data_IF_811072922183
#
_entry.id   IF_811072922183
#
_cell.length_a   1.000
_cell.length_b   1.000
_cell.length_c   1.000
_cell.angle_alpha   90.00
_cell.angle_beta   90.00
_cell.angle_gamma   90.00
#
_symmetry.space_group_name_H-M   'P 1'
#
loop_
_entity.id
_entity.type
_entity.pdbx_description
1 polymer ?
#
# COMPACT_ATOMS: atom_id res chain seq x y z
N UNK A 1 -24.26 18.66 -11.21
CA UNK A 1 -23.35 17.36 -11.59
C UNK A 1 -22.82 17.07 -10.28
N UNK A 2 -22.58 15.91 -9.93
CA UNK A 2 -22.21 15.64 -8.90
C UNK A 2 -20.73 14.86 -9.01
N UNK A 3 -19.47 15.58 -8.54
CA UNK A 3 -18.58 15.33 -8.80
C UNK A 3 -17.68 13.68 -8.17
N UNK A 4 -17.26 13.49 -9.08
CA UNK A 4 -16.45 12.23 -8.90
C UNK A 4 -15.57 12.58 -7.31
N UNK A 5 -15.12 11.05 -6.86
CA UNK A 5 -14.52 11.00 -5.54
C UNK A 5 -13.54 11.51 -5.83
N UNK A 6 -12.55 11.51 -6.66
CA UNK A 6 -11.12 12.44 -6.57
C UNK A 6 -11.47 13.80 -6.60
N UNK A 7 -12.74 14.35 -7.39
CA UNK A 7 -12.66 15.46 -7.80
C UNK A 7 -13.22 16.24 -6.26
N UNK A 8 -13.86 15.93 -5.35
CA UNK A 8 -14.34 15.81 -4.43
C UNK A 8 -13.39 16.00 -3.22
N UNK A 9 -12.62 15.26 -3.57
CA UNK A 9 -11.41 15.31 -2.59
C UNK A 9 -10.29 16.43 -2.93
N UNK A 10 -10.43 16.32 -4.27
CA UNK A 10 -9.47 17.55 -4.53
C UNK A 10 -9.92 18.84 -4.21
N UNK A 11 -11.63 19.18 -3.89
CA UNK A 11 -11.44 20.54 -3.23
C UNK A 11 -11.56 20.60 -1.74
N UNK A 12 -11.84 19.55 -1.35
CA UNK A 12 -11.52 19.40 0.37
C UNK A 12 -9.99 19.88 0.19
N UNK A 13 -8.95 19.21 -0.28
CA UNK A 13 -7.93 19.45 -0.04
C UNK A 13 -7.18 20.42 -0.07
N UNK A 14 -8.12 21.14 -1.65
CA UNK A 14 -7.43 22.87 -1.86
C UNK A 14 -8.20 23.71 -0.61
N UNK A 15 -9.07 23.50 0.07
CA UNK A 15 -10.06 24.02 1.27
C UNK A 15 -8.81 24.01 2.42
N UNK A 16 -8.22 22.75 2.55
CA UNK A 16 -7.70 22.38 3.86
C UNK A 16 -6.17 22.78 3.98
N UNK A 17 -5.68 23.07 2.56
CA UNK A 17 -4.13 23.30 2.12
C UNK A 17 -4.39 23.81 0.71
N UNK A 18 -4.24 25.35 0.89
CA UNK A 18 -4.54 26.39 -0.69
C UNK A 18 -3.20 26.47 -1.08
N UNK A 19 -2.11 26.01 -0.06
CA UNK A 19 -0.55 26.17 -0.68
C UNK A 19 -0.29 24.86 -1.50
N UNK A 20 -1.27 23.50 -1.74
CA UNK A 20 -1.07 22.86 -2.45
C UNK A 20 -1.43 22.28 -3.75
N UNK A 21 -0.65 22.67 -4.46
CA UNK A 21 -0.99 21.67 -6.05
C UNK A 21 -1.87 20.45 -5.60
N UNK A 22 -2.97 20.22 -6.04
CA UNK A 22 -3.75 19.17 -6.49
C UNK A 22 -4.59 18.81 -7.88
N UNK A 23 -4.12 17.69 -8.48
CA UNK A 23 -4.60 17.35 -9.96
C UNK A 23 -5.41 16.15 -9.70
N UNK A 24 -6.57 16.17 -9.93
CA UNK A 24 -7.51 14.76 -9.89
C UNK A 24 -7.13 14.19 -11.09
N UNK A 25 -7.50 12.59 -10.83
CA UNK A 25 -7.14 11.67 -12.35
C UNK A 25 -7.92 11.19 -11.68
N UNK A 26 -9.50 10.84 -12.90
CA UNK A 26 -10.14 10.27 -12.87
C UNK A 26 -10.12 8.55 -13.85
N UNK A 27 -8.96 7.90 -13.15
CA UNK A 27 -8.69 7.15 -13.68
C UNK A 27 -8.25 5.96 -12.66
N UNK A 28 -8.89 4.71 -13.34
CA UNK A 28 -8.91 3.04 -12.95
C UNK A 28 -7.69 2.92 -13.11
N UNK A 29 -6.78 2.04 -12.15
CA UNK A 29 -5.39 1.91 -12.02
C UNK A 29 -5.07 1.13 -13.05
N UNK A 30 -6.35 -0.22 -12.51
CA UNK A 30 -6.13 -1.82 -13.39
C UNK A 30 -6.35 -1.15 -15.45
N UNK A 31 -7.09 -0.83 -14.94
CA UNK A 31 -7.82 -0.43 -16.71
C UNK A 31 -6.81 0.65 -17.19
N UNK A 32 -6.48 1.98 -16.75
CA UNK A 32 -5.96 2.78 -17.22
C UNK A 32 -4.18 3.06 -17.09
N UNK A 33 -3.72 1.71 -16.77
CA UNK A 33 -2.45 1.67 -16.45
C UNK A 33 -1.39 2.40 -17.27
N UNK A 34 -1.78 2.02 -18.44
CA UNK A 34 -0.96 3.16 -20.03
C UNK A 34 -1.04 4.42 -19.59
N UNK A 35 -1.99 4.75 -19.16
CA UNK A 35 -2.20 6.46 -18.91
C UNK A 35 -1.66 6.92 -17.59
N UNK A 36 -1.59 5.78 -17.06
CA UNK A 36 -0.95 6.29 -15.15
C UNK A 36 0.66 6.35 -15.66
N UNK A 37 1.15 5.44 -16.46
CA UNK A 37 2.22 5.36 -16.56
C UNK A 37 2.96 7.09 -17.05
N UNK A 38 2.35 7.37 -17.96
CA UNK A 38 3.05 8.90 -18.18
C UNK A 38 3.20 10.03 -17.26
N UNK A 39 2.46 9.70 -16.00
CA UNK A 39 2.04 11.23 -15.11
C UNK A 39 3.25 10.55 -13.86
N UNK A 40 3.83 9.18 -13.86
CA UNK A 40 4.85 8.35 -13.05
C UNK A 40 6.46 9.71 -13.62
N UNK A 41 6.29 10.25 -14.31
CA UNK A 41 7.93 10.90 -15.23
C UNK A 41 7.90 11.83 -14.17
N UNK A 42 6.97 12.77 -13.74
CA UNK A 42 7.52 14.15 -12.35
C UNK A 42 7.13 13.49 -11.42
N UNK A 43 7.10 12.40 -10.82
CA UNK A 43 6.12 11.69 -9.22
C UNK A 43 7.59 11.07 -8.91
N UNK A 44 7.74 11.62 -7.12
CA UNK A 44 8.81 11.52 -6.21
C UNK A 44 8.57 9.77 -5.93
N UNK A 45 7.25 9.65 -5.62
CA UNK A 45 6.59 8.54 -5.04
C UNK A 45 5.48 8.40 -5.28
N UNK A 46 5.10 6.87 -5.29
CA UNK A 46 3.33 6.95 -5.36
C UNK A 46 2.85 6.34 -3.83
N UNK A 47 1.84 6.88 -3.32
CA UNK A 47 1.26 6.15 -2.36
C UNK A 47 -0.07 4.76 -3.05
N UNK A 48 -0.38 4.19 -2.54
CA UNK A 48 -1.41 3.49 -2.90
C UNK A 48 -2.38 3.11 -1.62
N UNK A 49 -3.79 3.64 -1.35
CA UNK A 49 -4.33 3.45 -0.53
C UNK A 49 -5.58 2.74 -0.89
N UNK A 50 -5.73 1.90 -1.94
CA UNK A 50 -6.75 1.06 -2.64
C UNK A 50 -6.83 -0.45 -1.96
N UNK A 51 -7.19 -0.94 -1.08
CA UNK A 51 -7.51 -2.56 -0.71
C UNK A 51 -6.98 -3.58 -1.66
N UNK A 52 -8.51 -3.07 -2.68
CA UNK A 52 -7.82 -4.64 -3.76
C UNK A 52 -6.60 -4.56 -4.22
N UNK A 53 -6.44 -6.14 -4.08
CA UNK A 53 -5.46 -7.01 -4.35
C UNK A 53 -4.39 -6.09 -5.91
N UNK A 54 -5.41 -6.80 -6.98
CA UNK A 54 -5.10 -6.16 -7.98
C UNK A 54 -4.27 -4.76 -8.10
N UNK A 55 -5.21 -3.85 -7.81
CA UNK A 55 -4.60 -2.43 -7.80
C UNK A 55 -3.55 -2.07 -7.12
N UNK A 56 -3.36 -2.73 -5.91
CA UNK A 56 -2.01 -1.90 -5.15
C UNK A 56 -0.56 -3.75 -6.22
N UNK A 57 -1.10 -4.45 -6.53
CA UNK A 57 -0.27 -5.18 -7.33
C UNK A 57 0.29 -4.64 -8.96
N UNK A 58 -0.75 -3.49 -9.24
CA UNK A 58 -0.54 -2.56 -10.37
C UNK A 58 0.01 -1.24 -10.16
N UNK A 59 -0.41 -0.76 -8.96
CA UNK A 59 0.55 0.31 -8.66
C UNK A 59 1.98 0.18 -8.32
N UNK A 60 2.52 -1.03 -8.11
CA UNK A 60 3.70 -1.67 -7.31
C UNK A 60 4.68 -1.75 -9.14
N UNK A 61 3.78 -2.86 -9.70
CA UNK A 61 4.59 -3.03 -10.86
C UNK A 61 4.47 -1.53 -11.78
N UNK A 62 4.01 -0.61 -11.80
CA UNK A 62 3.84 1.06 -12.14
C UNK A 62 5.30 1.39 -11.76
N UNK A 63 4.75 1.59 -10.32
CA UNK A 63 6.34 2.44 -9.47
C UNK A 63 7.42 1.61 -9.90
N UNK A 64 7.61 0.54 -10.01
CA UNK A 64 8.73 -0.23 -9.89
C UNK A 64 9.64 -0.06 -11.66
N UNK A 65 8.44 -0.37 -12.48
CA UNK A 65 8.76 0.20 -13.83
C UNK A 65 9.57 1.81 -13.92
N UNK A 66 8.78 2.47 -13.06
CA UNK A 66 9.46 3.91 -13.05
C UNK A 66 10.58 3.88 -12.30
N UNK A 67 10.83 3.10 -11.86
CA UNK A 67 12.18 3.91 -10.86
C UNK A 67 12.01 4.76 -9.53
N UNK A 68 10.53 4.24 -9.15
CA UNK A 68 9.86 4.92 -8.06
C UNK A 68 9.57 3.99 -6.69
N UNK A 69 9.80 4.98 -5.26
CA UNK A 69 9.11 3.81 -4.17
C UNK A 69 7.82 4.36 -4.45
N UNK A 70 7.29 3.32 -3.55
CA UNK A 70 5.42 3.02 -3.58
C UNK A 70 5.51 2.56 -2.05
N UNK A 71 4.90 3.24 -1.42
CA UNK A 71 4.35 3.00 -0.23
C UNK A 71 2.59 2.23 -0.61
N UNK A 72 2.28 1.00 -0.16
CA UNK A 72 1.32 0.27 -0.19
C UNK A 72 0.74 0.40 1.00
N UNK A 73 -0.38 1.25 1.37
CA UNK A 73 -1.33 0.74 2.50
C UNK A 73 -3.34 0.26 2.31
N UNK A 74 -2.97 -0.46 3.39
CA UNK A 74 -4.76 -1.45 3.49
C UNK A 74 -4.91 -1.59 4.45
N UNK A 75 -5.89 -2.26 4.41
CA UNK A 75 -7.19 -2.88 5.76
C UNK A 75 -7.28 -3.89 5.16
N UNK A 76 -7.06 -5.30 6.47
CA UNK A 76 -6.66 -6.71 5.81
C UNK A 76 -8.01 -6.95 6.98
N UNK A 77 -8.32 -8.67 6.19
CA UNK A 77 -9.18 -9.07 6.92
C UNK A 77 -10.05 -8.53 8.21
N UNK A 78 -11.30 -7.68 7.50
CA UNK A 78 -12.05 -7.63 7.77
C UNK A 78 -11.85 -6.34 8.40
N UNK A 79 -10.96 -5.67 8.73
CA UNK A 79 -10.57 -4.71 9.48
C UNK A 79 -9.52 -5.36 10.50
N UNK A 80 -9.30 -6.29 11.08
CA UNK A 80 -8.37 -6.69 12.12
C UNK A 80 -7.25 -6.06 12.04
N UNK A 81 -6.49 -5.80 10.83
CA UNK A 81 -4.79 -5.89 10.71
C UNK A 81 -4.65 -4.67 9.96
N UNK A 82 -3.78 -3.47 9.85
CA UNK A 82 -3.50 -2.54 8.60
C UNK A 82 -1.93 -3.08 8.50
N UNK A 83 -1.88 -3.29 7.48
CA UNK A 83 -0.53 -2.99 6.23
C UNK A 83 -0.19 -1.92 5.74
N UNK A 84 1.21 -2.03 5.74
CA UNK A 84 1.79 -0.74 5.09
C UNK A 84 3.06 -1.43 4.49
N UNK A 85 3.35 -1.45 3.30
CA UNK A 85 4.58 -1.87 2.16
C UNK A 85 5.21 -0.83 1.82
N UNK A 86 6.14 -0.58 1.72
CA UNK A 86 7.44 0.12 0.88
C UNK A 86 8.38 -0.51 0.81
N UNK A 87 7.58 -0.48 -0.80
CA UNK A 87 8.29 -0.98 -2.29
C UNK A 87 9.23 -0.20 -2.81
N UNK A 88 10.97 -0.60 -2.19
CA UNK A 88 11.93 0.58 -3.33
C UNK A 88 11.94 -0.09 -4.46
N UNK A 89 12.33 0.40 -5.48
CA UNK A 89 13.13 0.21 -7.20
C UNK A 89 14.64 -0.24 -7.02
N UNK A 90 14.65 -0.95 -5.96
CA UNK A 90 16.68 -1.23 -5.62
C UNK A 90 16.42 -2.56 -5.63
N UNK A 91 18.18 -3.19 -5.94
CA UNK A 91 18.24 -4.81 -5.46
C UNK A 91 17.44 -4.76 -4.01
N UNK A 92 17.55 -6.15 -3.90
CA UNK A 92 17.46 -6.81 -2.47
C UNK A 92 16.04 -7.03 -2.02
N UNK A 93 15.09 -5.69 -2.96
CA UNK A 93 13.59 -5.33 -2.25
C UNK A 93 12.78 -5.99 -3.65
N UNK A 94 11.87 -7.29 -3.07
CA UNK A 94 10.86 -7.44 -3.87
C UNK A 94 9.94 -6.77 -4.11
N UNK A 95 8.72 -6.79 -5.11
CA UNK A 95 7.37 -6.25 -5.39
C UNK A 95 6.56 -7.13 -4.61
N UNK A 96 5.56 -6.36 -4.17
CA UNK A 96 4.19 -7.19 -3.49
C UNK A 96 4.09 -8.82 -4.00
N UNK A 97 4.03 -9.19 -4.85
CA UNK A 97 3.90 -10.77 -5.37
C UNK A 97 5.32 -11.10 -4.38
N UNK A 98 6.46 -10.93 -5.06
CA UNK A 98 7.82 -11.61 -4.13
C UNK A 98 7.44 -11.70 -2.69
N UNK A 99 6.91 -10.76 -1.76
CA UNK A 99 6.74 -10.43 -0.40
C UNK A 99 6.04 -11.42 0.09
N UNK A 100 4.42 -12.00 -0.48
CA UNK A 100 3.40 -12.51 -0.49
C UNK A 100 3.91 -13.76 -0.67
N UNK A 101 4.59 -13.99 -1.70
CA UNK A 101 5.30 -15.70 -1.90
C UNK A 101 6.42 -15.58 -0.67
N UNK A 102 7.41 -15.14 -0.02
CA UNK A 102 8.42 -15.23 0.88
C UNK A 102 7.85 -16.17 2.42
N UNK A 103 6.86 -14.67 2.40
CA UNK A 103 5.61 -15.35 3.72
C UNK A 103 4.94 -16.33 3.59
N UNK A 104 4.37 -17.12 2.15
CA UNK A 104 4.34 -18.17 1.84
C UNK A 104 4.94 -19.67 2.17
N UNK A 105 6.60 -19.04 1.93
CA UNK A 105 7.34 -20.12 1.62
C UNK A 105 7.71 -20.71 2.60
N UNK A 106 7.75 -19.14 4.11
CA UNK A 106 8.32 -19.13 5.12
C UNK A 106 6.71 -19.76 6.39
N UNK A 107 6.00 -19.81 5.45
CA UNK A 107 4.71 -20.77 6.51
C UNK A 107 3.87 -20.21 6.99
N UNK A 108 3.97 -19.05 6.38
CA UNK A 108 2.85 -17.24 6.44
C UNK A 108 1.69 -17.78 6.60
N UNK A 109 0.83 -17.14 6.51
CA UNK A 109 -0.59 -16.77 6.34
C UNK A 109 -1.12 -15.81 4.77
N UNK A 110 -1.81 -16.17 3.75
CA UNK A 110 -1.75 -15.05 3.00
C UNK A 110 -3.17 -14.49 3.59
N UNK A 111 -3.44 -13.08 3.78
CA UNK A 111 -4.19 -12.47 4.68
C UNK A 111 -5.37 -11.66 3.69
N UNK A 112 -4.82 -11.61 2.37
CA UNK A 112 -5.44 -11.16 0.94
C UNK A 112 -7.21 -12.32 0.73
N UNK A 113 -6.93 -13.36 0.63
CA UNK A 113 -8.12 -14.46 0.10
C UNK A 113 -9.30 -13.79 0.07
N UNK A 114 -9.59 -13.04 0.97
CA UNK A 114 -10.80 -12.60 0.96
C UNK A 114 -11.57 -11.11 0.37
N UNK A 115 -10.39 -10.51 0.00
CA UNK A 115 -10.00 -9.31 -0.40
C UNK A 115 -10.34 -9.02 -2.07
N UNK A 116 -10.01 -10.29 -2.97
CA UNK A 116 -10.49 -10.67 -4.33
C UNK A 116 -11.95 -10.63 -4.18
N UNK A 117 -13.14 -10.28 -3.41
CA UNK A 117 -14.37 -10.14 -3.92
C UNK A 117 -14.71 -8.99 -4.53
N UNK A 118 -14.74 -8.48 -5.91
CA UNK A 118 -14.82 -7.57 -6.91
C UNK A 118 -15.66 -6.84 -6.22
N UNK A 119 -15.53 -5.40 -5.99
CA UNK A 119 -16.85 -4.26 -6.30
C UNK A 119 -18.18 -4.57 -6.90
N UNK A 120 -18.87 -4.83 -6.67
CA UNK A 120 -20.09 -4.67 -7.36
C UNK A 120 -20.46 -6.31 -8.21
N UNK A 121 -20.19 -7.54 -7.80
CA UNK A 121 -20.26 -8.61 -8.05
C UNK A 121 -21.33 -9.48 -7.81
N UNK A 122 -22.05 -8.69 -7.15
CA UNK A 122 -23.54 -9.68 -6.99
C UNK A 122 -22.99 -10.90 -5.98
N UNK A 123 -21.86 -11.32 -5.47
CA UNK A 123 -21.80 -11.77 -4.09
C UNK A 123 -22.26 -10.70 -3.09
N UNK A 124 -22.48 -11.14 -1.75
CA UNK A 124 -22.84 -10.35 -0.84
C UNK A 124 -21.78 -9.87 -0.32
N UNK A 125 -21.18 -8.44 -0.84
CA UNK A 125 -20.43 -7.43 -0.42
C UNK A 125 -19.97 -7.72 0.99
N UNK A 126 -19.05 -8.28 1.91
CA UNK A 126 -19.03 -8.45 3.09
C UNK A 126 -18.35 -6.90 3.14
N UNK A 127 -19.27 -5.91 4.06
CA UNK A 127 -19.13 -4.20 4.57
C UNK A 127 -17.55 -4.08 4.80
N UNK A 128 -16.94 -3.00 4.24
CA UNK A 128 -15.62 -3.11 4.78
C UNK A 128 -16.18 -2.90 6.29
N UNK A 129 -15.54 -3.58 7.10
CA UNK A 129 -15.56 -3.85 8.43
C UNK A 129 -14.40 -3.30 9.55
N UNK A 130 -13.06 -2.33 9.04
CA UNK A 130 -12.60 -1.18 9.47
C UNK A 130 -13.45 0.21 10.10
N UNK A 131 -13.06 0.22 11.45
CA UNK A 131 -13.64 1.47 11.78
C UNK A 131 -13.14 2.93 11.10
N UNK A 132 -13.53 3.92 10.82
CA UNK A 132 -13.06 4.88 10.94
C UNK A 132 -11.40 5.13 11.61
N UNK A 133 -11.53 5.23 12.82
CA UNK A 133 -10.25 5.46 13.09
C UNK A 133 -9.02 4.27 12.86
N UNK A 134 -9.25 3.26 12.77
CA UNK A 134 -8.20 2.42 12.11
C UNK A 134 -7.91 2.76 10.78
N UNK A 135 -8.80 3.55 10.25
CA UNK A 135 -8.60 3.68 8.68
C UNK A 135 -7.68 5.09 8.80
N UNK A 136 -7.83 5.82 9.26
CA UNK A 136 -7.02 7.04 10.20
C UNK A 136 -5.76 6.43 10.64
N UNK A 137 -5.75 6.01 11.82
CA UNK A 137 -3.91 5.00 11.81
C UNK A 137 -3.66 4.37 10.92
N UNK A 138 -3.98 3.99 9.89
CA UNK A 138 -3.05 3.34 8.79
C UNK A 138 -3.01 4.54 7.72
N UNK A 139 -3.58 5.21 7.18
CA UNK A 139 -3.46 6.60 6.81
C UNK A 139 -2.44 7.37 6.91
N UNK A 140 -2.30 7.76 8.35
CA UNK A 140 -1.39 8.56 9.33
C UNK A 140 0.05 7.61 8.99
N UNK A 141 0.07 6.85 9.19
CA UNK A 141 1.87 5.81 9.16
C UNK A 141 1.74 5.47 7.72
N UNK A 142 0.96 5.59 6.68
CA UNK A 142 1.33 5.47 5.19
C UNK A 142 1.56 6.84 4.91
N UNK A 143 1.51 7.86 5.29
CA UNK A 143 1.77 9.55 5.32
C UNK A 143 2.86 9.76 5.70
N UNK A 144 3.47 9.38 6.95
CA UNK A 144 4.58 9.25 6.96
C UNK A 144 5.91 8.74 6.79
N UNK A 145 5.15 7.80 6.15
CA UNK A 145 6.20 6.18 5.53
C UNK A 145 6.20 7.03 4.44
N UNK A 146 5.54 7.52 3.47
CA UNK A 146 5.96 8.00 2.21
C UNK A 146 6.68 9.22 2.32
N UNK A 147 6.98 10.41 3.61
CA UNK A 147 7.43 11.81 3.81
C UNK A 147 8.94 11.32 4.14
N UNK A 148 9.21 10.14 5.30
CA UNK A 148 10.06 9.05 5.65
C UNK A 148 10.99 8.81 4.39
N UNK A 149 10.23 8.37 3.42
CA UNK A 149 10.81 8.06 2.74
C UNK A 149 11.54 8.70 1.27
N UNK A 150 10.69 10.27 1.71
CA UNK A 150 11.40 11.15 0.57
C UNK A 150 12.78 12.16 0.91
N UNK A 151 12.62 11.81 2.75
CA UNK A 151 13.84 12.32 3.46
C UNK A 151 14.73 11.43 3.15
N UNK A 152 14.56 10.34 3.62
CA UNK A 152 15.56 9.46 3.84
C UNK A 152 16.51 9.15 2.50
N UNK A 153 16.02 9.62 1.17
CA UNK A 153 16.16 9.46 0.45
C UNK A 153 17.44 10.59 -0.02
N UNK A 154 16.58 11.89 0.60
CA UNK A 154 17.53 12.86 0.60
C UNK A 154 18.50 13.54 1.36
N UNK A 155 18.95 12.42 1.90
CA UNK A 155 20.21 12.65 3.20
C UNK A 155 20.01 12.39 4.63
N UNK A 156 18.42 12.33 5.05
CA UNK A 156 17.98 12.73 6.34
C UNK A 156 17.87 11.48 6.87
N UNK A 157 19.22 11.04 7.87
CA UNK A 157 19.23 9.69 8.66
C UNK A 157 18.15 9.71 9.50
N UNK A 158 18.15 10.44 10.41
CA UNK A 158 16.71 10.53 11.12
C UNK A 158 15.57 9.86 10.78
N UNK A 159 14.96 9.92 9.37
CA UNK A 159 14.04 9.81 9.21
C UNK A 159 13.86 7.99 8.51
N UNK A 160 14.67 7.43 8.85
CA UNK A 160 14.63 5.95 8.71
C UNK A 160 14.34 5.30 9.45
N UNK A 161 13.11 4.31 8.85
CA UNK A 161 12.06 3.78 9.38
C UNK A 161 12.67 2.12 10.03
N UNK A 162 11.99 1.62 10.81
CA UNK A 162 12.49 0.29 11.44
C UNK A 162 12.68 -1.02 10.32
N UNK A 163 11.28 -0.93 9.27
CA UNK A 163 11.91 -2.11 8.58
C UNK A 163 11.04 -1.56 6.93
N UNK A 164 10.56 -2.55 6.09
CA UNK A 164 10.00 -1.87 4.81
C UNK A 164 8.54 -2.35 4.68
N UNK A 165 8.17 -3.05 5.87
CA UNK A 165 7.12 -3.88 5.52
C UNK A 165 6.42 -3.98 7.45
N UNK A 166 5.10 -3.14 7.26
CA UNK A 166 4.67 -2.70 8.99
C UNK A 166 2.95 -3.34 8.96
N UNK A 167 3.56 -4.31 9.77
CA UNK A 167 2.04 -4.95 10.90
C UNK A 167 1.43 -3.99 11.87
N UNK A 168 0.19 -3.74 11.36
CA UNK A 168 -0.27 -2.97 12.66
C UNK A 168 -1.85 -4.07 12.93
N UNK A 169 -1.58 -4.48 14.21
CA UNK A 169 -2.97 -5.03 15.14
C UNK A 169 -4.28 -4.19 15.27
N UNK A 170 -5.15 -3.87 14.59
CA UNK A 170 -6.07 -2.86 14.48
C UNK A 170 -7.26 -3.58 15.53
N UNK A 171 -7.07 -5.03 15.59
CA UNK A 171 -8.03 -5.96 16.66
C UNK A 171 -6.95 -6.98 17.04
N UNK A 172 -6.89 -7.67 18.29
CA UNK A 172 -5.97 -8.71 18.44
C UNK A 172 -6.51 -9.74 17.77
N UNK A 173 -5.59 -10.16 17.35
CA UNK A 173 -5.81 -12.16 16.67
C UNK A 173 -4.56 -12.70 17.10
N UNK A 174 -4.53 -13.42 18.41
CA UNK A 174 -4.03 -14.46 19.46
C UNK A 174 -3.79 -15.29 18.87
N UNK A 175 -4.22 -16.34 17.56
CA UNK A 175 -4.36 -17.63 16.85
C UNK A 175 -3.89 -17.73 15.76
N UNK A 176 -3.18 -16.24 14.65
CA UNK A 176 -2.55 -16.01 13.97
C UNK A 176 -1.20 -16.49 13.54
N UNK A 177 -1.00 -17.20 12.91
CA UNK A 177 0.87 -17.63 12.10
C UNK A 177 1.25 -16.06 12.20
N UNK A 178 2.63 -16.28 12.62
CA UNK A 178 3.81 -15.45 12.59
C UNK A 178 3.68 -15.07 10.66
N UNK A 179 4.08 -13.99 10.79
CA UNK A 179 4.44 -12.78 11.19
C UNK A 179 2.98 -11.81 11.85
N UNK A 180 2.11 -12.70 11.59
CA UNK A 180 0.53 -11.96 12.06
C UNK A 180 -0.16 -12.36 13.57
N UNK A 181 0.51 -12.54 14.22
CA UNK A 181 0.39 -13.08 15.60
C UNK A 181 0.82 -11.86 16.75
N UNK A 182 -0.09 -10.83 16.42
CA UNK A 182 0.37 -9.86 16.91
C UNK A 182 -0.53 -9.63 18.27
N UNK A 183 -0.24 -9.26 19.60
CA UNK A 183 -0.55 -9.83 20.55
C UNK A 183 -1.38 -8.85 21.31
N UNK A 184 -1.36 -7.12 20.85
CA UNK A 184 -1.43 -6.18 21.62
C UNK A 184 -2.51 -5.27 20.13
N UNK A 185 -4.12 -4.55 20.90
CA UNK A 185 -4.37 -3.67 19.67
C UNK A 185 -3.02 -2.43 19.81
N UNK A 186 -2.78 -1.98 18.58
CA UNK A 186 -1.85 -0.76 18.07
C UNK A 186 -0.35 -1.29 18.16
N UNK A 187 -0.17 -2.31 18.34
CA UNK A 187 1.06 -3.22 18.19
C UNK A 187 1.67 -2.89 16.84
N UNK A 188 2.76 -2.97 16.57
CA UNK A 188 2.96 -2.26 14.88
C UNK A 188 4.68 -3.23 14.94
N UNK A 189 4.91 -4.30 14.09
CA UNK A 189 5.87 -5.42 13.65
C UNK A 189 6.29 -5.00 12.43
N UNK A 190 7.36 -4.34 12.21
CA UNK A 190 8.32 -3.83 10.91
C UNK A 190 9.04 -4.90 10.75
N UNK A 191 8.53 -5.24 9.11
CA UNK A 191 9.48 -6.64 8.87
C UNK A 191 10.93 -5.87 7.87
N UNK A 192 11.73 -6.64 7.37
CA UNK A 192 12.79 -6.64 6.32
C UNK A 192 12.23 -6.29 5.08
N UNK A 193 12.94 -5.71 4.05
CA UNK A 193 12.70 -6.15 2.93
C UNK A 193 12.49 -7.79 2.54
N UNK A 194 12.29 -8.23 1.81
CA UNK A 194 12.54 -9.58 0.49
C UNK A 194 12.82 -9.31 -0.24
N UNK A 195 13.93 -10.58 -0.96
CA UNK A 195 14.44 -9.97 -2.59
C UNK A 195 13.47 -10.41 -3.41
N UNK A 196 13.80 -9.79 -4.75
CA UNK A 196 13.12 -10.38 -5.71
C UNK A 196 12.91 -11.72 -5.97
N UNK A 197 12.26 -12.74 -6.12
CA UNK A 197 11.82 -13.51 -7.27
C UNK A 197 12.74 -13.69 -8.23
N UNK A 198 13.42 -14.97 -8.80
CA UNK A 198 13.74 -15.39 -10.13
C UNK A 198 12.42 -15.55 -11.08
N UNK A 199 12.24 -15.00 -11.82
CA UNK A 199 11.33 -15.42 -12.90
C UNK A 199 9.92 -14.11 -12.60
N UNK A 200 10.33 -12.83 -11.46
CA UNK A 200 9.48 -11.99 -11.41
C UNK A 200 8.65 -11.01 -12.38
N UNK A 201 7.93 -10.97 -12.89
CA UNK A 201 7.57 -9.90 -14.18
C UNK A 201 7.56 -8.58 -13.45
N UNK A 202 8.01 -8.19 -12.58
CA UNK A 202 8.05 -7.04 -12.11
C UNK A 202 9.18 -6.80 -11.99
N UNK A 203 9.85 -7.19 -11.00
CA UNK A 203 11.22 -7.16 -10.28
C UNK A 203 12.21 -7.69 -11.29
N UNK A 204 12.75 -8.58 -12.67
CA UNK A 204 12.94 -8.33 -13.63
C UNK A 204 13.54 -6.92 -14.46
N UNK A 205 14.69 -6.97 -14.69
CA UNK A 205 14.77 -6.03 -15.85
C UNK A 205 13.97 -7.14 -16.90
N UNK A 206 13.11 -5.95 -18.03
CA UNK A 206 12.55 -6.85 -18.87
C UNK A 206 13.10 -6.85 -20.36
#
# INVERSE_FOLDING_TARGET
MRGSAVDALAEELAALRPDTATTPLALDVITDADRIRAHLTNTDLAVCTADGVAARRVTGHLARRAGLTAVLACVLNDGALGEIMRLRPRPGHGCLTCRRQHLIESGGIDPEPALDAGYGTGTPHRPMTAVGPDLHLVAHLAAKTAVASILERAGHPDQRLPGEHALISLRRQPDWAPPFDLARTTEVRWLPASPPRNGCPTCETP
#
